data_IF_910167468767
#
_entry.id   IF_910167468767
#
_cell.length_a   1.000
_cell.length_b   1.000
_cell.length_c   1.000
_cell.angle_alpha   90.00
_cell.angle_beta   90.00
_cell.angle_gamma   90.00
#
_symmetry.space_group_name_H-M   'P 1'
#
loop_
_entity.id
_entity.type
_entity.pdbx_description
1 polymer ?
#
# COMPACT_ATOMS: atom_id res chain seq x y z
N UNK A 1 -9.10 21.26 -9.44
CA UNK A 1 -8.62 21.83 -8.51
C UNK A 1 -7.31 20.97 -8.04
N UNK A 2 -6.28 21.03 -7.95
CA UNK A 2 -5.11 20.39 -7.27
C UNK A 2 -5.17 20.16 -6.12
N UNK A 3 -5.07 18.36 -6.00
CA UNK A 3 -5.32 18.31 -4.87
C UNK A 3 -3.62 18.17 -4.24
N UNK A 4 -2.79 19.23 -3.09
CA UNK A 4 -2.33 19.24 -2.28
C UNK A 4 -2.39 18.24 -1.76
N UNK A 5 -1.29 16.89 -2.15
CA UNK A 5 -0.66 16.01 -1.68
C UNK A 5 -0.48 16.23 -0.06
N UNK A 6 -0.69 16.22 0.41
CA UNK A 6 -0.18 16.30 1.74
C UNK A 6 0.95 15.31 1.93
N UNK A 7 2.27 16.09 1.75
CA UNK A 7 3.78 14.97 1.82
C UNK A 7 3.68 14.49 3.19
N UNK A 8 3.79 12.90 3.43
CA UNK A 8 3.89 12.37 4.58
C UNK A 8 5.11 12.17 4.49
N UNK A 9 5.77 12.59 5.72
CA UNK A 9 7.37 11.82 6.29
C UNK A 9 7.28 11.19 7.40
N UNK A 10 7.79 10.29 7.30
CA UNK A 10 8.40 8.73 8.40
C UNK A 10 9.38 8.68 8.86
N UNK A 11 9.79 8.64 10.26
CA UNK A 11 11.10 8.09 10.38
C UNK A 11 11.36 6.96 9.95
N UNK A 12 12.33 6.50 9.71
CA UNK A 12 12.32 5.08 9.11
C UNK A 12 12.43 4.30 10.42
N UNK A 13 12.94 4.21 11.15
CA UNK A 13 13.25 3.83 12.82
C UNK A 13 12.07 3.48 12.99
N UNK A 14 10.77 4.36 13.19
CA UNK A 14 9.63 4.18 13.43
C UNK A 14 8.89 3.48 12.57
N UNK A 15 8.96 3.44 11.33
CA UNK A 15 8.27 3.17 10.44
C UNK A 15 8.56 1.10 10.29
N UNK A 16 10.07 1.22 10.89
CA UNK A 16 10.48 -0.28 10.25
C UNK A 16 10.28 -0.79 12.23
N UNK A 17 9.95 -0.71 13.14
CA UNK A 17 9.58 -0.73 14.24
C UNK A 17 8.69 -2.31 14.10
N UNK A 18 7.72 -2.44 13.34
CA UNK A 18 6.56 -2.92 13.54
C UNK A 18 6.85 -3.97 13.09
N UNK A 19 7.69 -4.26 11.91
CA UNK A 19 7.85 -5.46 10.71
C UNK A 19 9.31 -6.50 10.74
N UNK A 20 9.35 -6.49 12.16
CA UNK A 20 10.49 -7.82 12.59
C UNK A 20 11.20 -7.69 11.98
N UNK A 21 12.34 -6.65 11.97
CA UNK A 21 13.64 -6.81 10.71
C UNK A 21 14.77 -7.53 11.32
N UNK A 22 15.24 -7.96 10.67
CA UNK A 22 16.44 -9.02 10.71
C UNK A 22 17.65 -8.52 11.41
N UNK A 23 17.67 -7.09 11.11
CA UNK A 23 18.84 -6.36 11.07
C UNK A 23 18.68 -4.99 12.08
N UNK A 24 19.76 -4.76 12.65
CA UNK A 24 19.73 -3.84 13.69
C UNK A 24 19.47 -2.38 12.52
N UNK A 25 18.48 -1.74 12.34
CA UNK A 25 18.54 -0.08 11.78
C UNK A 25 18.21 1.10 12.88
N UNK A 26 19.54 1.31 13.03
CA UNK A 26 19.65 2.99 13.66
C UNK A 26 19.34 3.86 12.53
N UNK A 27 19.41 4.34 11.18
CA UNK A 27 19.70 5.58 10.44
C UNK A 27 17.99 6.34 10.90
N UNK A 28 18.49 7.22 11.51
CA UNK A 28 16.96 7.74 11.92
C UNK A 28 16.96 9.09 10.75
N UNK A 29 16.48 8.52 9.53
CA UNK A 29 16.19 9.42 8.11
C UNK A 29 14.51 9.83 8.03
N UNK A 30 14.38 10.46 6.89
CA UNK A 30 13.12 10.95 6.51
C UNK A 30 12.72 10.21 5.66
N UNK A 31 11.99 9.31 5.70
CA UNK A 31 11.19 8.31 4.48
C UNK A 31 9.65 9.06 3.85
N UNK A 32 9.28 9.45 2.49
CA UNK A 32 8.93 10.87 1.75
C UNK A 32 7.59 9.30 1.25
N UNK A 33 8.12 8.11 0.98
CA UNK A 33 7.30 7.38 0.29
C UNK A 33 7.85 5.69 0.37
N UNK A 34 7.08 4.99 -0.45
CA UNK A 34 7.04 3.78 -0.68
C UNK A 34 6.94 3.02 -1.64
N UNK A 35 7.87 2.93 -2.39
CA UNK A 35 7.62 1.89 -4.03
C UNK A 35 8.48 0.64 -4.09
N UNK A 36 7.88 0.15 -5.08
CA UNK A 36 8.70 -1.60 -5.53
C UNK A 36 8.63 -1.26 -6.53
N UNK A 37 8.40 -0.22 -7.51
CA UNK A 37 8.97 -0.24 -8.65
C UNK A 37 10.03 0.80 -9.01
N UNK A 38 11.50 0.27 -9.45
CA UNK A 38 12.97 1.21 -9.08
C UNK A 38 12.71 2.31 -10.48
N UNK A 39 11.67 2.61 -11.40
CA UNK A 39 11.44 3.23 -12.47
C UNK A 39 10.70 4.32 -11.92
N UNK A 40 9.52 3.94 -10.93
CA UNK A 40 8.63 5.17 -10.33
C UNK A 40 9.33 5.43 -9.05
N UNK A 41 10.36 5.00 -8.30
CA UNK A 41 11.35 5.95 -7.23
C UNK A 41 11.57 7.20 -7.43
N UNK A 42 11.34 8.54 -6.58
CA UNK A 42 11.32 9.18 -6.06
C UNK A 42 12.49 9.51 -5.09
N UNK A 43 12.95 10.88 -5.08
CA UNK A 43 14.05 11.16 -3.96
C UNK A 43 13.14 11.09 -2.47
N UNK A 44 13.47 9.99 -1.46
CA UNK A 44 12.99 9.95 -0.36
C UNK A 44 12.63 8.75 -0.01
N UNK A 45 12.15 7.93 -1.00
CA UNK A 45 11.12 6.58 -1.14
C UNK A 45 12.30 5.81 -0.14
N UNK A 46 11.20 4.64 0.07
CA UNK A 46 12.29 3.72 0.90
C UNK A 46 11.83 2.64 -0.27
N UNK A 47 12.25 2.00 -0.96
CA UNK A 47 12.44 1.17 -1.60
C UNK A 47 12.34 -0.34 -1.54
N UNK A 48 11.52 -0.97 -1.79
CA UNK A 48 11.17 -2.26 -1.10
C UNK A 48 11.24 -3.71 -2.24
N UNK A 49 12.57 -4.21 -2.17
CA UNK A 49 12.81 -5.37 -3.23
C UNK A 49 11.84 -6.66 -2.37
N UNK A 50 10.95 -6.80 -3.74
CA UNK A 50 9.92 -7.73 -3.82
C UNK A 50 10.66 -9.03 -4.83
N UNK A 51 10.86 -10.20 -4.02
CA UNK A 51 11.15 -11.20 -5.10
C UNK A 51 9.69 -11.61 -5.77
N UNK A 52 9.80 -11.84 -7.14
CA UNK A 52 8.18 -11.86 -7.76
C UNK A 52 9.02 -13.48 -8.38
N UNK A 53 8.00 -13.95 -9.07
CA UNK A 53 8.06 -15.79 -9.96
C UNK A 53 8.98 -15.41 -11.79
N UNK A 54 8.72 -13.83 -12.23
CA UNK A 54 8.85 -13.46 -13.41
C UNK A 54 9.88 -12.50 -12.94
N UNK A 55 10.32 -11.91 -12.09
CA UNK A 55 11.10 -10.90 -11.58
C UNK A 55 11.36 -10.64 -10.62
N UNK A 56 12.79 -10.74 -9.97
CA UNK A 56 13.46 -10.37 -8.84
C UNK A 56 13.84 -8.49 -8.59
N UNK A 57 13.24 -8.66 -7.90
CA UNK A 57 13.08 -6.92 -7.54
C UNK A 57 13.94 -6.88 -6.90
N UNK A 58 15.18 -8.04 -6.13
CA UNK A 58 16.83 -6.90 -5.70
C UNK A 58 17.38 -6.71 -6.73
N UNK A 59 17.33 -7.46 -7.88
CA UNK A 59 18.55 -6.75 -9.30
C UNK A 59 18.14 -5.23 -9.67
N UNK A 60 16.73 -4.70 -9.18
CA UNK A 60 16.86 -3.29 -9.25
C UNK A 60 17.31 -2.19 -8.20
N UNK A 61 17.98 -2.84 -7.07
CA UNK A 61 18.29 -2.22 -5.92
C UNK A 61 19.23 -1.32 -6.51
N UNK A 62 20.09 -1.19 -7.53
CA UNK A 62 21.22 -0.26 -7.92
C UNK A 62 20.15 0.93 -8.28
N UNK A 63 19.35 0.28 -9.49
CA UNK A 63 18.87 1.40 -10.44
C UNK A 63 17.14 2.45 -9.20
N UNK A 64 17.18 1.70 -8.26
CA UNK A 64 16.24 2.33 -7.23
C UNK A 64 17.18 3.81 -6.73
N UNK A 65 18.44 3.38 -5.96
CA UNK A 65 19.18 4.00 -5.36
C UNK A 65 19.80 5.06 -6.13
N UNK A 66 20.15 4.96 -7.31
CA UNK A 66 20.57 6.08 -8.46
C UNK A 66 19.09 6.57 -8.76
N UNK A 67 18.08 6.53 -9.00
CA UNK A 67 16.90 7.18 -8.77
C UNK A 67 16.31 8.24 -7.39
N UNK A 68 17.17 7.55 -6.69
CA UNK A 68 16.77 8.51 -5.22
C UNK A 68 16.14 7.73 -4.31
N UNK A 69 16.13 6.15 -3.96
CA UNK A 69 15.74 5.78 -2.63
C UNK A 69 16.73 6.40 -1.34
N UNK A 70 16.06 6.59 -0.64
CA UNK A 70 16.76 6.37 0.61
C UNK A 70 16.98 5.91 1.43
N UNK A 71 16.01 4.73 1.37
CA UNK A 71 16.59 3.29 1.97
C UNK A 71 15.85 2.50 0.93
N UNK A 72 16.43 0.94 1.47
CA UNK A 72 16.22 -0.32 0.49
C UNK A 72 15.61 -1.25 1.28
N UNK A 73 14.76 -2.11 1.44
CA UNK A 73 14.12 -3.34 1.94
C UNK A 73 14.00 -4.93 1.42
N UNK A 74 14.61 -5.51 1.86
CA UNK A 74 15.10 -6.77 1.52
C UNK A 74 14.95 -7.83 1.92
N UNK A 75 14.84 -9.42 1.17
CA UNK A 75 14.44 -10.83 2.09
C UNK A 75 15.71 -11.31 3.07
N UNK A 76 16.66 -10.16 2.88
CA UNK A 76 18.23 -10.88 3.85
C UNK A 76 19.12 -11.24 2.80
N UNK A 77 18.65 -11.61 1.93
CA UNK A 77 19.73 -12.04 0.82
C UNK A 77 20.83 -11.23 1.04
N UNK A 78 22.33 -11.69 0.65
CA UNK A 78 23.16 -10.91 0.46
C UNK A 78 22.91 -9.99 -1.00
N UNK A 79 22.86 -9.02 -1.00
CA UNK A 79 22.97 -7.88 -1.63
C UNK A 79 24.66 -7.24 -2.20
N UNK A 80 25.62 -7.41 -1.35
CA UNK A 80 26.89 -6.46 -1.35
C UNK A 80 26.53 -5.85 -0.78
N UNK A 81 27.63 -4.53 -0.35
CA UNK A 81 27.39 -3.24 -0.16
C UNK A 81 26.38 -2.55 -0.66
N UNK A 82 25.78 -1.09 -0.11
CA UNK A 82 24.93 -0.52 -0.78
C UNK A 82 24.76 1.00 0.31
N UNK A 83 24.95 2.19 -0.88
CA UNK A 83 25.06 3.32 -0.58
C UNK A 83 24.04 3.91 1.00
N UNK A 84 23.30 3.05 0.70
CA UNK A 84 21.75 3.75 1.61
C UNK A 84 21.42 2.69 2.50
N UNK A 85 20.59 3.22 3.79
CA UNK A 85 20.52 1.86 4.83
C UNK A 85 19.63 1.06 4.33
N UNK A 86 19.89 -0.34 4.39
CA UNK A 86 19.59 -1.60 4.23
C UNK A 86 18.66 -2.31 5.39
N UNK A 87 17.11 -2.22 5.22
CA UNK A 87 16.35 -3.01 6.28
C UNK A 87 16.48 -4.57 5.60
N UNK A 88 16.59 -5.64 6.19
CA UNK A 88 16.34 -6.95 5.53
C UNK A 88 15.37 -7.64 6.84
N UNK A 89 14.18 -8.12 5.89
CA UNK A 89 13.25 -8.59 6.96
C UNK A 89 12.80 -10.29 5.97
N UNK A 90 12.16 -11.23 6.82
CA UNK A 90 12.09 -12.41 6.36
C UNK A 90 10.87 -12.63 5.36
N UNK A 91 10.17 -11.97 5.06
CA UNK A 91 8.82 -11.43 4.33
C UNK A 91 8.75 -10.29 3.64
N UNK A 92 9.34 -9.81 2.30
CA UNK A 92 8.86 -8.30 1.85
C UNK A 92 7.60 -7.92 1.62
N UNK A 93 6.90 -8.84 0.89
CA UNK A 93 5.54 -8.57 0.48
C UNK A 93 4.70 -8.55 2.20
N UNK A 94 4.94 -9.23 2.80
CA UNK A 94 4.08 -9.08 4.36
C UNK A 94 4.52 -7.75 5.09
N UNK A 95 5.78 -7.66 5.06
CA UNK A 95 6.43 -6.42 5.48
C UNK A 95 5.91 -5.16 4.57
N UNK A 96 5.70 -4.91 3.74
CA UNK A 96 5.14 -4.37 2.89
C UNK A 96 3.88 -3.87 3.07
N UNK A 97 2.90 -4.54 3.49
CA UNK A 97 1.58 -4.47 3.77
C UNK A 97 1.44 -3.82 5.09
N UNK A 98 2.30 -3.87 5.95
CA UNK A 98 2.64 -3.48 7.81
C UNK A 98 2.93 -1.77 7.41
N UNK A 99 4.12 -1.76 6.19
CA UNK A 99 4.22 -0.52 6.22
C UNK A 99 3.60 0.73 5.83
N UNK A 100 2.69 0.13 4.75
CA UNK A 100 2.06 1.06 3.78
C UNK A 100 0.92 1.41 4.64
N UNK A 101 0.17 0.79 5.64
CA UNK A 101 -0.51 0.98 6.61
C UNK A 101 0.10 2.16 8.08
N UNK A 102 1.14 1.54 8.20
CA UNK A 102 1.95 2.50 9.38
C UNK A 102 2.28 3.93 8.47
N UNK A 103 2.94 4.07 7.47
CA UNK A 103 2.76 5.20 6.51
C UNK A 103 2.09 6.15 6.34
N UNK A 104 0.63 5.50 6.19
CA UNK A 104 -0.35 6.25 6.20
C UNK A 104 -1.20 6.44 7.15
N UNK A 105 -0.53 5.96 8.80
CA UNK A 105 -1.46 6.19 9.41
C UNK A 105 -2.48 5.27 9.64
N UNK A 106 -2.42 4.02 9.45
CA UNK A 106 -3.44 2.63 9.70
C UNK A 106 -4.92 3.46 9.26
N UNK A 107 -5.01 3.62 8.07
CA UNK A 107 -6.71 4.26 7.48
C UNK A 107 -7.75 3.84 7.74
N UNK A 108 -7.20 1.93 7.94
CA UNK A 108 -8.12 1.46 7.74
C UNK A 108 -9.51 1.31 9.23
N UNK A 109 -8.24 2.02 10.15
CA UNK A 109 -9.24 2.13 11.66
C UNK A 109 -10.03 3.16 11.40
N UNK A 110 -10.25 4.26 10.28
CA UNK A 110 -10.88 5.32 10.43
C UNK A 110 -12.22 5.44 9.33
N UNK A 111 -12.07 4.00 8.69
CA UNK A 111 -13.39 4.03 7.86
C UNK A 111 -14.08 2.18 8.17
N UNK A 112 -15.44 2.04 7.79
CA UNK A 112 -15.15 0.69 8.41
C UNK A 112 -15.25 0.28 6.68
N UNK A 113 -14.79 -0.69 6.87
CA UNK A 113 -14.37 -1.61 5.44
C UNK A 113 -15.48 -2.85 5.47
N UNK A 114 -15.57 -3.29 4.07
CA UNK A 114 -16.53 -4.70 3.84
C UNK A 114 -15.87 -4.92 2.84
N UNK A 115 -14.62 -6.10 3.28
CA UNK A 115 -14.11 -6.75 1.96
C UNK A 115 -15.51 -8.16 1.81
N UNK A 116 -15.14 -7.95 0.37
CA UNK A 116 -16.05 -8.75 -0.64
C UNK A 116 -15.80 -10.66 -1.31
N UNK A 117 -15.04 -11.69 -0.85
CA UNK A 117 -14.47 -12.05 -1.76
C UNK A 117 -15.35 -13.33 -1.98
N UNK A 118 -14.93 -14.63 -3.05
CA UNK A 118 -15.57 -15.46 -3.67
C UNK A 118 -15.20 -15.38 -5.36
N UNK A 119 -15.75 -16.66 -5.69
CA UNK A 119 -15.38 -16.73 -7.39
C UNK A 119 -15.96 -16.12 -8.09
N UNK A 120 -17.27 -16.06 -7.98
CA UNK A 120 -18.02 -15.12 -8.64
C UNK A 120 -19.22 -13.87 -8.28
N UNK A 121 -19.50 -13.08 -8.79
CA UNK A 121 -20.74 -12.14 -8.24
C UNK A 121 -19.77 -11.12 -6.87
N UNK A 122 -18.57 -11.19 -6.73
CA UNK A 122 -18.03 -9.82 -6.26
C UNK A 122 -18.48 -8.51 -6.14
N UNK A 123 -18.45 -8.27 -7.38
CA UNK A 123 -18.30 -6.91 -8.14
C UNK A 123 -19.45 -6.73 -7.81
N UNK A 124 -20.62 -7.62 -8.56
CA UNK A 124 -22.01 -7.29 -8.08
C UNK A 124 -22.42 -6.87 -6.32
N UNK A 125 -22.36 -8.03 -5.55
CA UNK A 125 -22.35 -7.51 -4.30
C UNK A 125 -21.76 -6.40 -4.05
N UNK A 126 -20.45 -5.86 -4.23
CA UNK A 126 -19.85 -4.73 -3.87
C UNK A 126 -20.99 -3.57 -4.57
N UNK A 127 -21.24 -3.53 -5.90
CA UNK A 127 -22.20 -2.66 -6.33
C UNK A 127 -22.81 -1.94 -5.56
N UNK A 128 -23.72 -3.04 -5.00
CA UNK A 128 -25.20 -3.19 -4.82
C UNK A 128 -24.94 -2.75 -3.29
N UNK A 129 -24.19 -3.09 -2.63
CA UNK A 129 -23.84 -2.63 -1.28
C UNK A 129 -23.40 -1.30 -0.79
N UNK A 130 -22.86 -0.75 -1.88
CA UNK A 130 -22.22 0.68 -2.04
C UNK A 130 -23.66 1.37 -2.25
N UNK A 131 -24.12 0.88 -3.58
CA UNK A 131 -25.58 1.80 -3.57
C UNK A 131 -26.59 1.70 -2.39
N UNK A 132 -26.64 0.49 -1.76
CA UNK A 132 -27.67 0.94 -0.32
C UNK A 132 -27.48 1.67 0.26
N UNK A 133 -26.24 1.71 0.63
CA UNK A 133 -25.34 2.39 1.69
C UNK A 133 -25.57 3.70 1.35
N UNK A 134 -24.90 4.49 -0.05
CA UNK A 134 -25.53 5.52 -0.26
C UNK A 134 -26.84 6.15 -0.53
N UNK A 135 -27.88 5.29 -0.86
CA UNK A 135 -29.21 5.79 -0.41
C UNK A 135 -29.48 5.37 0.90
N UNK A 136 -29.29 5.22 2.13
CA UNK A 136 -28.92 5.10 3.36
C UNK A 136 -28.71 6.60 3.65
N UNK A 137 -28.23 7.56 2.88
CA UNK A 137 -27.24 8.51 3.12
C UNK A 137 -26.04 8.63 3.91
N UNK A 138 -25.20 7.45 3.67
CA UNK A 138 -23.53 6.86 4.10
C UNK A 138 -22.83 7.85 3.38
N UNK A 139 -21.81 8.40 3.34
CA UNK A 139 -20.56 8.29 2.67
C UNK A 139 -19.55 7.04 2.44
N UNK A 140 -20.72 6.74 1.17
CA UNK A 140 -19.87 5.14 1.25
C UNK A 140 -18.73 5.42 -0.72
N UNK A 141 -17.75 4.65 -0.45
CA UNK A 141 -17.00 3.91 -2.26
C UNK A 141 -16.87 2.63 -2.05
N UNK A 142 -17.31 2.74 -2.86
CA UNK A 142 -17.05 1.39 -3.63
C UNK A 142 -15.48 1.17 -4.01
N UNK A 143 -14.53 -0.30 -4.03
CA UNK A 143 -13.41 -0.08 -4.96
C UNK A 143 -13.35 -1.76 -5.35
N UNK A 144 -12.62 -2.04 -6.57
CA UNK A 144 -12.79 -3.37 -6.94
C UNK A 144 -12.78 -2.78 -8.65
N UNK A 145 -13.20 -3.92 -9.19
CA UNK A 145 -12.66 -4.56 -10.95
C UNK A 145 -13.33 -3.23 -11.67
N UNK A 146 -14.32 -2.55 -11.34
CA UNK A 146 -15.04 -1.38 -11.80
C UNK A 146 -14.30 -0.10 -11.40
N UNK A 147 -12.66 -0.09 -10.63
CA UNK A 147 -12.25 1.00 -9.91
C UNK A 147 -13.05 1.24 -8.90
N UNK A 148 -12.60 2.93 -8.58
CA UNK A 148 -12.76 3.55 -7.40
C UNK A 148 -13.98 4.47 -8.01
N UNK A 149 -15.06 4.48 -7.01
CA UNK A 149 -16.40 4.93 -7.47
C UNK A 149 -16.79 5.33 -6.22
N UNK A 150 -16.66 6.86 -6.16
CA UNK A 150 -17.41 7.58 -4.50
C UNK A 150 -18.40 8.78 -4.98
N UNK A 151 -19.32 9.20 -4.19
CA UNK A 151 -20.69 9.82 -4.58
C UNK A 151 -20.18 11.39 -5.60
N UNK A 152 -18.40 11.71 -5.89
CA UNK A 152 -18.22 12.76 -6.25
C UNK A 152 -17.56 12.72 -7.57
N UNK A 153 -16.96 11.33 -7.66
CA UNK A 153 -15.72 10.83 -9.12
C UNK A 153 -15.91 9.43 -9.23
N UNK A 154 -15.34 9.00 -10.05
CA UNK A 154 -15.01 7.37 -10.29
C UNK A 154 -13.57 7.38 -11.02
N UNK A 155 -13.04 6.59 -10.77
CA UNK A 155 -11.59 6.60 -11.11
C UNK A 155 -10.88 5.25 -11.79
N UNK A 156 -10.53 4.90 -13.09
CA UNK A 156 -10.37 3.49 -12.97
C UNK A 156 -9.25 2.86 -12.24
N UNK A 157 -9.22 1.65 -12.07
CA UNK A 157 -8.22 1.06 -11.55
C UNK A 157 -7.92 -0.81 -12.21
N UNK A 158 -6.41 -0.58 -12.33
CA UNK A 158 -5.28 -2.17 -13.67
C UNK A 158 -6.10 -3.30 -12.73
N UNK A 159 -6.24 -3.44 -11.17
CA UNK A 159 -6.34 -4.44 -10.44
C UNK A 159 -7.51 -4.43 -9.62
N UNK A 160 -8.31 -5.76 -9.65
CA UNK A 160 -9.25 -6.40 -8.50
C UNK A 160 -9.00 -5.66 -7.09
N UNK A 161 -7.78 -6.08 -7.16
CA UNK A 161 -7.46 -5.04 -5.63
C UNK A 161 -6.12 -4.73 -5.80
N UNK A 162 -5.90 -3.61 -5.36
CA UNK A 162 -4.71 -2.77 -5.00
C UNK A 162 -3.38 -3.56 -4.41
N UNK A 163 -2.24 -3.38 -4.70
CA UNK A 163 -1.07 -3.18 -4.05
C UNK A 163 -1.10 -2.52 -2.62
N UNK A 164 -0.69 -2.99 -2.12
CA UNK A 164 -0.81 -2.42 -0.12
C UNK A 164 -0.53 -0.73 -0.54
N UNK A 165 0.39 -0.40 -1.03
CA UNK A 165 0.78 1.00 -1.11
C UNK A 165 -0.16 2.20 -1.47
N UNK A 166 -0.99 1.77 -2.95
CA UNK A 166 -2.20 2.28 -3.17
C UNK A 166 -3.21 2.30 -2.77
N UNK A 167 -3.83 0.72 -1.50
CA UNK A 167 -4.60 0.48 -1.03
C UNK A 167 -4.48 1.63 0.37
N UNK A 168 -3.46 1.60 0.62
CA UNK A 168 -3.76 2.12 2.24
C UNK A 168 -3.78 3.92 1.72
N UNK A 169 -2.99 4.33 0.93
CA UNK A 169 -3.04 5.86 0.11
C UNK A 169 -4.28 6.09 -0.22
N UNK A 170 -5.06 4.94 -1.06
CA UNK A 170 -6.35 5.69 -1.03
C UNK A 170 -7.23 5.43 -0.14
N UNK A 171 -7.26 4.50 0.83
CA UNK A 171 -7.82 5.05 1.85
C UNK A 171 -8.25 6.16 2.90
N UNK A 172 -6.75 5.94 3.42
CA UNK A 172 -6.32 7.86 3.28
C UNK A 172 -6.97 8.59 2.86
N UNK A 173 -6.77 9.06 1.54
CA UNK A 173 -7.69 9.95 1.19
C UNK A 173 -8.88 9.74 1.41
N UNK A 174 -9.84 8.78 1.20
CA UNK A 174 -10.78 8.60 1.19
C UNK A 174 -11.64 8.97 2.67
N UNK A 175 -10.85 8.51 3.73
CA UNK A 175 -10.86 9.08 4.65
C UNK A 175 -11.00 10.65 5.38
N UNK A 176 -10.08 11.11 5.23
CA UNK A 176 -9.62 12.59 4.94
C UNK A 176 -10.67 13.25 4.11
N UNK A 177 -11.49 13.07 3.32
CA UNK A 177 -12.69 13.80 2.57
C UNK A 177 -13.75 13.08 2.90
N UNK A 178 -14.17 12.46 4.25
CA UNK A 178 -15.23 12.14 4.99
C UNK A 178 -16.04 10.76 4.37
N UNK A 179 -15.35 10.03 4.13
CA UNK A 179 -15.60 8.83 3.56
C UNK A 179 -15.95 8.11 4.98
N UNK A 180 -17.07 7.25 5.13
CA UNK A 180 -17.24 6.63 6.54
C UNK A 180 -17.55 4.88 6.06
N UNK A 181 -17.68 4.67 4.91
CA UNK A 181 -17.56 3.06 4.52
C UNK A 181 -16.80 3.09 2.83
N UNK A 182 -16.23 2.16 3.15
CA UNK A 182 -15.50 1.16 2.10
C UNK A 182 -16.03 0.19 1.80
N UNK A 183 -15.99 -0.68 0.34
CA UNK A 183 -16.62 -1.64 -0.01
C UNK A 183 -16.06 -2.16 -0.87
N UNK A 184 -14.84 -3.26 -0.70
CA UNK A 184 -14.23 -3.30 -1.91
C UNK A 184 -13.94 -5.01 -1.87
N UNK A 185 -13.73 -5.07 -3.13
CA UNK A 185 -13.32 -6.87 -3.73
C UNK A 185 -12.40 -7.24 -3.35
N UNK A 186 -11.83 -8.33 -2.64
CA UNK A 186 -10.79 -9.12 -2.24
C UNK A 186 -10.69 -10.25 -3.25
N UNK A 187 -9.73 -10.04 -3.89
CA UNK A 187 -9.06 -11.55 -4.56
C UNK A 187 -8.62 -12.41 -4.05
N UNK A 188 -8.52 -13.91 -4.09
CA UNK A 188 -7.48 -14.89 -3.45
C UNK A 188 -6.50 -14.52 -3.49
N UNK A 189 -6.12 -14.24 -5.01
CA UNK A 189 -4.25 -13.91 -5.46
C UNK A 189 -4.23 -12.22 -4.42
N UNK A 190 -4.98 -11.61 -4.14
CA UNK A 190 -4.69 -10.67 -3.00
C UNK A 190 -4.28 -10.96 -1.30
N UNK A 191 -4.90 -12.12 -1.06
CA UNK A 191 -4.96 -12.49 0.19
C UNK A 191 -3.56 -13.22 0.28
N UNK A 192 -3.36 -13.80 -1.05
CA UNK A 192 -2.37 -14.51 -0.98
C UNK A 192 -1.15 -14.09 -0.94
N UNK A 193 -1.00 -13.04 -1.49
CA UNK A 193 0.26 -11.76 -2.15
C UNK A 193 0.05 -10.70 -0.54
N UNK A 194 -0.63 -11.03 0.75
CA UNK A 194 -0.77 -10.33 2.12
C UNK A 194 -0.94 -8.89 1.20
N UNK A 195 -2.06 -8.52 0.40
CA UNK A 195 -2.35 -6.81 0.28
C UNK A 195 -3.18 -6.51 0.84
N UNK A 196 -4.07 -7.10 1.53
CA UNK A 196 -4.86 -6.37 2.38
C UNK A 196 -4.50 -6.91 3.82
N UNK A 197 -3.29 -7.44 4.35
CA UNK A 197 -2.78 -8.26 5.35
C UNK A 197 -2.99 -7.26 6.89
N UNK A 198 -2.68 -6.10 6.37
CA UNK A 198 -3.17 -5.16 7.33
C UNK A 198 -4.60 -3.61 7.45
N UNK A 199 -5.45 -4.91 6.61
CA UNK A 199 -6.66 -3.36 6.92
C UNK A 199 -7.53 -4.44 7.93
N UNK A 200 -7.25 -3.17 8.66
CA UNK A 200 -8.79 -3.66 9.86
C UNK A 200 -10.38 -4.01 9.26
#
# INVERSE_FOLDING_TARGET
>A
ASSDLIKMDKQLTELVKNINPLNLVTDDIKISGLCTNSKQVVQGDLFIAIPGHSVDGHQYVNEAIENGAASVLINGRDIGSVSVPLISVANPRRALSKLAAEFYNNPSKKIIITGITGTNGKTSTAYLLNSILTADGKDSAGLGTLGLKTKQYKEENNLTTMDPVNLHKTMNQLANNGTTHLIMEVSSHAIEQFRVADVD
#
